data_IF_728998290967
#
_entry.id   IF_728998290967
#
_cell.length_a   1.000
_cell.length_b   1.000
_cell.length_c   1.000
_cell.angle_alpha   90.00
_cell.angle_beta   90.00
_cell.angle_gamma   90.00
#
_symmetry.space_group_name_H-M   'P 1'
#
loop_
_entity.id
_entity.type
_entity.pdbx_description
1 polymer ?
#
# COMPACT_ATOMS: atom_id res chain seq x y z
N UNK A 1 23.13 46.09 -64.96
CA UNK A 1 23.02 45.11 -64.22
C UNK A 1 22.27 45.12 -62.68
N UNK A 2 21.42 44.38 -62.71
CA UNK A 2 20.78 44.42 -61.44
C UNK A 2 20.63 43.19 -60.37
N UNK A 3 21.26 43.33 -59.23
CA UNK A 3 21.33 42.48 -58.19
C UNK A 3 20.21 42.50 -57.50
N UNK A 4 19.46 41.69 -57.54
CA UNK A 4 17.96 41.22 -56.93
C UNK A 4 18.48 40.13 -55.94
N UNK A 5 18.43 40.59 -54.47
CA UNK A 5 18.42 39.91 -53.27
C UNK A 5 17.23 39.82 -52.47
N UNK A 6 16.62 38.54 -52.80
CA UNK A 6 15.45 38.15 -52.32
C UNK A 6 16.00 37.79 -51.23
N UNK A 7 15.21 38.10 -49.70
CA UNK A 7 15.30 37.84 -48.58
C UNK A 7 14.35 36.31 -48.53
N UNK A 8 15.08 35.28 -47.62
CA UNK A 8 14.36 34.47 -47.24
C UNK A 8 13.31 34.25 -46.10
N UNK A 9 12.64 34.15 -45.69
CA UNK A 9 11.69 34.45 -44.79
C UNK A 9 12.00 33.06 -44.48
N UNK A 10 12.70 32.71 -43.27
CA UNK A 10 12.60 30.94 -42.71
C UNK A 10 11.00 30.72 -41.79
N UNK A 11 10.01 30.13 -42.21
CA UNK A 11 8.74 30.30 -41.78
C UNK A 11 9.26 29.41 -40.36
N UNK A 12 9.52 30.04 -38.89
CA UNK A 12 9.51 29.02 -38.11
C UNK A 12 8.60 28.25 -37.44
N UNK A 13 8.35 27.13 -37.88
CA UNK A 13 7.11 25.88 -37.44
C UNK A 13 7.40 25.99 -36.23
N UNK A 14 6.06 26.26 -35.24
CA UNK A 14 6.57 26.40 -33.38
C UNK A 14 6.39 24.62 -33.75
N UNK A 15 7.74 23.79 -33.02
CA UNK A 15 7.71 22.36 -32.30
C UNK A 15 6.82 22.47 -31.68
N UNK A 16 5.89 21.87 -31.37
CA UNK A 16 4.50 22.02 -30.66
C UNK A 16 5.23 20.32 -29.41
N UNK A 17 6.10 20.81 -28.64
CA UNK A 17 6.47 19.76 -27.52
C UNK A 17 5.56 19.40 -26.81
N UNK A 18 5.15 17.69 -27.23
CA UNK A 18 4.35 17.04 -26.19
C UNK A 18 4.49 16.84 -24.83
N UNK A 19 3.56 17.86 -24.46
CA UNK A 19 3.31 18.08 -22.69
C UNK A 19 2.89 16.52 -22.83
N UNK A 20 3.78 15.62 -22.20
CA UNK A 20 3.31 14.18 -21.46
C UNK A 20 2.51 14.88 -20.10
N UNK A 21 1.38 14.65 -19.98
CA UNK A 21 0.43 15.07 -18.72
C UNK A 21 1.49 14.55 -17.97
N UNK A 22 1.75 15.58 -17.30
CA UNK A 22 2.44 14.90 -15.40
C UNK A 22 1.20 14.66 -15.07
N UNK A 23 0.56 13.63 -15.06
CA UNK A 23 -0.43 13.44 -13.98
C UNK A 23 0.26 13.39 -12.87
N UNK A 24 -0.31 14.36 -12.32
CA UNK A 24 0.22 14.93 -10.57
C UNK A 24 1.38 13.67 -9.98
N UNK A 25 2.75 13.85 -10.00
CA UNK A 25 3.28 12.69 -9.58
C UNK A 25 3.16 12.70 -7.39
N UNK A 26 2.12 11.90 -7.28
CA UNK A 26 2.12 11.48 -6.04
C UNK A 26 3.00 11.31 -5.23
N UNK A 27 2.76 12.22 -3.52
CA UNK A 27 3.83 12.17 -3.37
C UNK A 27 4.32 10.88 -2.88
N UNK A 28 5.79 10.37 -2.45
CA UNK A 28 5.79 8.88 -1.81
C UNK A 28 5.09 8.52 -0.74
N UNK A 29 4.63 9.23 0.13
CA UNK A 29 3.73 8.98 1.81
C UNK A 29 2.52 8.85 0.92
N UNK A 30 2.03 9.29 0.30
CA UNK A 30 0.23 9.28 -0.59
C UNK A 30 0.17 8.02 -1.32
N UNK A 31 1.79 7.30 -2.12
CA UNK A 31 1.33 6.20 -2.86
C UNK A 31 0.80 5.24 -1.91
N UNK A 32 2.46 5.16 -0.11
CA UNK A 32 2.46 4.45 0.78
C UNK A 32 0.74 4.28 1.60
N UNK A 33 0.15 5.31 1.25
CA UNK A 33 -1.32 5.62 1.67
C UNK A 33 -2.12 4.32 0.98
N UNK A 34 -2.12 4.56 -0.31
CA UNK A 34 -3.24 4.25 -1.03
C UNK A 34 -2.41 2.77 -0.94
N UNK A 35 -1.44 2.38 -0.91
CA UNK A 35 -0.99 0.84 -0.47
C UNK A 35 -1.56 0.26 0.79
N UNK A 36 -1.34 0.68 1.79
CA UNK A 36 -1.61 0.77 3.04
C UNK A 36 -3.06 0.23 3.06
N UNK A 37 -4.16 1.69 2.63
CA UNK A 37 -5.49 1.59 2.75
C UNK A 37 -6.00 0.31 1.82
N UNK A 38 -5.72 0.02 0.70
CA UNK A 38 -5.83 -1.44 -0.47
C UNK A 38 -5.84 -2.62 0.39
N UNK A 39 -4.54 -2.79 1.30
CA UNK A 39 -4.11 -4.11 2.14
C UNK A 39 -4.57 -4.08 2.86
N UNK A 40 -5.47 -2.92 3.65
CA UNK A 40 -5.80 -3.42 4.97
C UNK A 40 -7.82 -3.49 4.66
N UNK A 41 -8.41 -2.84 3.33
CA UNK A 41 -9.36 -2.95 3.22
C UNK A 41 -9.57 -4.08 2.57
N UNK A 42 -8.84 -4.99 1.50
CA UNK A 42 -8.47 -6.30 1.28
C UNK A 42 -8.38 -7.40 2.60
N UNK A 43 -7.65 -6.68 3.34
CA UNK A 43 -7.60 -7.88 4.81
C UNK A 43 -8.63 -7.77 5.81
N UNK A 44 -9.80 -6.69 5.80
CA UNK A 44 -9.90 -6.54 7.29
C UNK A 44 -11.92 -6.29 6.64
N UNK A 45 -12.04 -5.83 5.66
CA UNK A 45 -13.40 -5.75 5.11
C UNK A 45 -13.81 -5.81 3.93
N UNK A 46 -12.88 -6.61 2.92
CA UNK A 46 -13.38 -7.11 1.33
C UNK A 46 -14.53 -7.00 0.98
N UNK A 47 -15.40 -8.06 1.55
CA UNK A 47 -17.22 -7.70 1.95
C UNK A 47 -18.22 -6.46 1.91
N UNK A 48 -17.33 -5.31 1.92
CA UNK A 48 -17.98 -4.30 2.35
C UNK A 48 -17.81 -3.28 1.42
N UNK A 49 -18.67 -2.41 1.39
CA UNK A 49 -18.64 -1.01 0.52
C UNK A 49 -18.71 -0.11 1.24
N UNK A 50 -17.80 1.19 1.40
CA UNK A 50 -17.39 2.02 2.10
C UNK A 50 -17.62 3.48 1.11
N UNK A 51 -18.17 4.83 1.79
CA UNK A 51 -18.53 6.07 1.17
C UNK A 51 -17.27 6.64 0.65
N UNK A 52 -17.21 7.02 -0.53
CA UNK A 52 -16.08 8.10 -0.66
C UNK A 52 -14.91 8.61 0.75
N UNK A 53 -16.38 9.37 1.28
CA UNK A 53 -15.83 10.33 2.21
C UNK A 53 -15.20 9.02 3.62
N UNK A 54 -15.82 7.88 4.12
CA UNK A 54 -15.16 6.93 5.05
C UNK A 54 -14.14 6.56 4.42
N UNK A 55 -13.38 6.51 3.14
CA UNK A 55 -12.23 6.01 2.72
C UNK A 55 -11.10 7.38 3.00
N UNK A 56 -11.69 8.70 2.43
CA UNK A 56 -11.07 9.16 2.68
C UNK A 56 -10.55 9.78 4.21
N UNK A 57 -11.13 9.76 4.76
CA UNK A 57 -11.12 9.99 6.29
C UNK A 57 -10.60 9.09 6.62
N UNK A 58 -10.23 7.43 6.35
CA UNK A 58 -9.69 6.36 6.73
C UNK A 58 -8.18 6.51 6.20
N UNK A 59 -8.07 7.24 4.76
CA UNK A 59 -6.90 7.46 4.59
C UNK A 59 -5.65 8.83 5.16
N UNK A 60 -7.05 9.87 5.54
CA UNK A 60 -6.35 10.73 6.09
C UNK A 60 -5.36 10.39 7.38
N UNK A 61 -6.22 9.51 8.15
CA UNK A 61 -5.51 8.83 9.56
C UNK A 61 -4.47 7.99 9.18
N UNK A 62 -4.06 7.19 8.08
CA UNK A 62 -2.95 5.93 7.65
C UNK A 62 -2.35 7.49 7.68
N UNK A 63 -1.85 8.51 6.80
CA UNK A 63 -1.37 9.31 6.25
C UNK A 63 -0.75 10.29 8.04
N UNK A 64 -1.64 10.53 8.57
CA UNK A 64 -0.94 10.55 9.96
C UNK A 64 -0.05 9.83 10.22
N UNK A 65 -0.25 8.54 10.16
CA UNK A 65 0.34 7.62 11.24
C UNK A 65 2.08 7.92 10.17
N UNK A 66 1.78 8.16 8.78
CA UNK A 66 3.29 7.74 8.12
C UNK A 66 4.00 8.96 8.04
N UNK A 67 3.33 10.43 8.61
CA UNK A 67 4.06 11.71 8.75
C UNK A 67 4.69 11.78 10.06
N UNK A 68 3.87 11.30 11.07
CA UNK A 68 4.61 11.12 12.23
C UNK A 68 5.99 10.19 12.62
N UNK A 69 6.43 9.56 11.49
CA UNK A 69 7.63 8.96 11.54
C UNK A 69 9.05 9.50 10.72
N UNK A 70 10.06 8.94 11.27
CA UNK A 70 10.83 9.47 10.22
C UNK A 70 11.00 8.49 9.00
N UNK A 71 11.26 7.66 8.74
CA UNK A 71 10.77 6.48 7.84
C UNK A 71 9.81 6.06 7.61
N UNK A 72 9.20 6.49 6.59
CA UNK A 72 7.38 6.19 6.35
C UNK A 72 7.77 4.41 5.69
N UNK A 73 8.54 4.13 4.85
CA UNK A 73 8.36 2.41 4.34
C UNK A 73 8.87 1.39 5.92
N UNK A 74 9.36 2.10 6.44
CA UNK A 74 9.62 1.07 7.94
C UNK A 74 8.32 1.11 8.58
N UNK A 75 7.52 2.12 8.86
CA UNK A 75 6.25 2.13 9.59
C UNK A 75 5.21 1.72 8.54
N UNK A 76 4.90 1.37 6.92
CA UNK A 76 4.63 0.66 6.17
C UNK A 76 4.72 -0.72 6.42
N UNK A 77 5.89 -1.36 6.69
CA UNK A 77 6.13 -2.71 7.16
C UNK A 77 5.46 -3.52 8.39
N UNK A 78 5.67 -2.21 9.04
CA UNK A 78 4.57 -2.40 10.44
C UNK A 78 3.05 -2.54 10.38
N UNK A 79 3.10 -1.30 9.54
CA UNK A 79 1.72 -1.25 9.53
C UNK A 79 0.76 -2.71 9.17
N UNK A 80 1.59 -3.22 8.07
CA UNK A 80 0.98 -4.41 7.03
C UNK A 80 1.11 -5.79 8.34
N UNK A 81 2.38 -5.76 8.65
CA UNK A 81 1.82 -6.73 10.07
C UNK A 81 0.93 -6.77 11.11
N UNK A 82 0.61 -5.47 11.76
CA UNK A 82 -0.24 -5.25 11.97
C UNK A 82 -1.62 -5.32 11.85
N UNK A 83 -1.81 -5.19 11.01
CA UNK A 83 -3.70 -5.46 10.12
C UNK A 83 -3.59 -6.70 10.10
N UNK A 84 -2.24 -7.51 9.50
CA UNK A 84 -2.39 -9.06 9.28
C UNK A 84 -2.80 -9.94 11.03
N UNK A 85 -2.47 -9.15 11.95
CA UNK A 85 -2.17 -10.02 13.38
C UNK A 85 -4.13 -9.40 13.69
N UNK A 86 -4.49 -7.65 13.42
CA UNK A 86 -6.04 -7.86 13.55
C UNK A 86 -6.98 -8.73 12.61
N UNK A 87 -6.19 -9.04 11.44
CA UNK A 87 -7.42 -10.19 10.53
C UNK A 87 -6.96 -11.57 11.23
N UNK A 88 -5.69 -11.92 11.50
CA UNK A 88 -5.76 -12.84 12.78
C UNK A 88 -6.77 -13.45 13.76
N UNK A 89 -7.08 -12.44 14.87
CA UNK A 89 -7.68 -12.09 15.76
C UNK A 89 -9.22 -12.00 15.47
N UNK A 90 -9.85 -11.60 14.40
CA UNK A 90 -11.11 -11.43 13.98
C UNK A 90 -11.86 -13.18 13.62
N UNK A 91 -10.64 -13.34 12.91
CA UNK A 91 -10.64 -15.11 12.29
C UNK A 91 -10.53 -16.02 13.38
N UNK A 92 -10.32 -15.42 14.01
CA UNK A 92 -10.25 -16.30 15.48
C UNK A 92 -11.34 -17.13 16.37
N UNK A 93 -12.64 -16.19 16.57
CA UNK A 93 -13.36 -16.29 17.19
C UNK A 93 -14.42 -15.85 16.46
N UNK A 94 -15.89 -16.57 16.58
CA UNK A 94 -16.85 -15.89 15.81
C UNK A 94 -17.59 -15.25 16.90
N UNK A 95 -18.09 -14.16 16.59
CA UNK A 95 -18.71 -12.36 17.21
C UNK A 95 -17.85 -11.40 17.04
N UNK A 96 -16.42 -11.54 16.56
CA UNK A 96 -15.62 -10.50 16.69
C UNK A 96 -15.42 -10.26 14.96
N UNK A 97 -15.30 -8.24 15.00
CA UNK A 97 -15.98 -7.64 14.08
C UNK A 97 -14.58 -6.77 13.93
N UNK A 98 -14.51 -6.04 12.73
CA UNK A 98 -13.41 -4.68 12.81
C UNK A 98 -14.89 -3.65 12.40
N UNK A 99 -14.57 -2.33 13.36
CA UNK A 99 -15.63 -1.33 12.91
C UNK A 99 -15.03 -0.89 11.66
N UNK A 100 -16.24 0.41 11.69
CA UNK A 100 -15.73 1.11 10.06
C UNK A 100 -13.96 1.60 10.55
N UNK A 101 -13.34 2.08 9.52
CA UNK A 101 -12.46 2.00 8.72
C UNK A 101 -11.61 3.52 9.67
N UNK A 102 -12.82 4.27 9.97
CA UNK A 102 -12.08 5.40 10.25
C UNK A 102 -12.37 5.38 11.53
N UNK A 103 -12.64 4.76 12.21
CA UNK A 103 -13.00 4.02 13.58
C UNK A 103 -11.72 3.91 14.05
N UNK A 104 -11.49 2.37 13.31
CA UNK A 104 -10.50 1.67 13.57
C UNK A 104 -9.12 2.43 13.33
N UNK A 105 -9.08 3.32 12.38
CA UNK A 105 -7.75 3.64 12.49
C UNK A 105 -7.17 5.21 13.21
N UNK A 106 -8.62 5.51 13.90
CA UNK A 106 -8.48 6.04 15.23
C UNK A 106 -7.37 6.27 16.18
N UNK A 107 -6.84 7.32 16.53
CA UNK A 107 -5.16 7.47 17.51
C UNK A 107 -6.26 6.85 18.53
N UNK A 108 -7.05 7.28 18.79
CA UNK A 108 -8.19 7.65 20.31
C UNK A 108 -8.33 6.85 20.48
N UNK A 109 -8.85 5.53 19.13
CA UNK A 109 -9.34 4.28 19.65
C UNK A 109 -8.15 3.31 20.12
N UNK A 110 -8.27 2.91 21.01
CA UNK A 110 -6.93 1.86 21.99
C UNK A 110 -7.19 0.45 21.77
N UNK A 111 -8.68 0.41 21.19
CA UNK A 111 -9.20 -1.47 20.61
C UNK A 111 -9.45 -1.31 18.89
N UNK A 112 -8.57 0.00 18.68
CA UNK A 112 -8.80 -0.17 16.87
C UNK A 112 -7.52 -0.94 16.58
N UNK A 113 -6.67 0.06 15.22
CA UNK A 113 -5.04 0.15 14.87
C UNK A 113 -3.89 0.29 16.45
N UNK A 114 -4.90 1.14 16.71
CA UNK A 114 -3.63 1.64 18.09
C UNK A 114 -3.31 0.29 18.63
N UNK A 115 -4.00 -0.88 19.67
CA UNK A 115 -3.78 -1.39 20.44
C UNK A 115 -3.28 -2.53 19.56
N UNK A 116 -2.78 -2.98 18.60
CA UNK A 116 -2.13 -3.97 17.84
C UNK A 116 -1.14 -4.02 17.88
N UNK A 117 -0.49 -2.44 18.41
CA UNK A 117 0.92 -2.01 18.65
C UNK A 117 1.79 -3.11 19.62
N UNK A 118 0.82 -3.58 20.63
CA UNK A 118 1.49 -4.28 21.64
C UNK A 118 1.95 -5.97 21.11
N UNK A 119 0.71 -5.89 20.36
CA UNK A 119 0.36 -7.61 19.93
C UNK A 119 1.68 -7.58 18.69
N UNK A 120 2.10 -6.74 18.04
CA UNK A 120 3.40 -6.17 17.00
C UNK A 120 4.62 -6.18 17.64
N UNK A 121 4.70 -5.91 18.91
CA UNK A 121 6.00 -5.96 19.71
C UNK A 121 6.43 -7.25 20.74
N UNK A 122 5.26 -7.71 21.31
CA UNK A 122 5.14 -9.06 21.09
C UNK A 122 6.38 -9.95 20.33
N UNK A 123 5.53 -9.91 19.60
CA UNK A 123 6.10 -10.48 17.93
C UNK A 123 7.71 -9.90 17.93
N UNK A 124 8.10 -9.11 17.85
CA UNK A 124 9.54 -8.04 17.80
C UNK A 124 10.70 -9.03 18.80
N UNK A 125 9.91 -9.43 20.43
CA UNK A 125 10.22 -9.46 21.37
C UNK A 125 10.70 -10.99 21.40
N UNK A 126 9.74 -11.82 20.99
CA UNK A 126 10.02 -13.38 20.35
C UNK A 126 11.20 -13.63 19.36
N UNK A 127 11.37 -12.36 18.33
CA UNK A 127 12.13 -12.63 17.22
C UNK A 127 13.65 -12.54 17.66
N UNK A 128 13.99 -11.85 18.92
CA UNK A 128 14.61 -12.14 18.95
C UNK A 128 15.68 -13.32 19.59
N UNK A 129 14.47 -13.71 20.09
CA UNK A 129 15.08 -15.64 20.27
C UNK A 129 14.84 -16.63 19.32
N UNK A 130 13.83 -16.23 18.08
CA UNK A 130 13.27 -17.32 17.09
C UNK A 130 12.93 -16.50 15.88
N UNK A 131 13.79 -15.91 15.17
CA UNK A 131 14.25 -14.68 13.93
C UNK A 131 13.24 -15.25 13.19
N UNK A 132 12.84 -16.57 12.85
CA UNK A 132 12.04 -16.96 11.99
C UNK A 132 10.45 -17.12 12.44
N UNK A 133 10.04 -16.68 13.74
CA UNK A 133 8.84 -16.66 14.48
C UNK A 133 7.52 -15.46 13.52
N UNK A 134 6.64 -16.33 12.98
CA UNK A 134 5.67 -15.44 12.18
C UNK A 134 6.72 -15.14 10.95
N UNK A 135 7.53 -15.63 10.26
CA UNK A 135 7.89 -14.73 9.54
C UNK A 135 6.90 -14.49 8.14
N UNK A 136 6.15 -15.59 8.04
CA UNK A 136 5.18 -15.20 6.89
C UNK A 136 4.28 -13.63 6.82
N UNK A 137 3.94 -13.60 7.75
CA UNK A 137 3.42 -12.11 8.10
C UNK A 137 4.46 -10.88 7.43
N UNK A 138 5.38 -10.82 7.85
CA UNK A 138 6.91 -10.20 7.58
C UNK A 138 6.66 -10.26 6.14
N UNK A 139 7.04 -11.32 5.62
CA UNK A 139 7.26 -11.79 4.13
C UNK A 139 5.92 -10.94 3.27
N UNK A 140 4.88 -11.21 3.84
CA UNK A 140 2.97 -10.80 3.16
C UNK A 140 3.76 -8.72 2.97
N UNK A 141 4.39 -8.20 4.13
CA UNK A 141 4.35 -6.76 4.17
C UNK A 141 5.43 -6.42 3.03
N UNK A 142 6.79 -7.05 2.94
CA UNK A 142 7.71 -7.09 2.29
C UNK A 142 7.18 -6.76 0.90
N UNK A 143 6.61 -8.36 0.45
CA UNK A 143 5.94 -8.63 -0.87
C UNK A 143 4.66 -7.32 -1.43
N UNK A 144 4.32 -6.86 -0.86
CA UNK A 144 3.51 -5.45 -0.67
C UNK A 144 3.76 -4.02 -0.82
N UNK A 145 4.98 -3.87 0.21
CA UNK A 145 5.59 -2.50 -0.07
C UNK A 145 6.43 -2.93 -1.49
N UNK A 146 7.54 -3.91 -1.83
CA UNK A 146 7.99 -4.21 -3.31
C UNK A 146 7.35 -4.40 -4.20
N UNK A 147 6.15 -4.68 -4.39
CA UNK A 147 4.96 -4.81 -5.36
C UNK A 147 4.71 -3.84 -5.52
N UNK A 148 4.50 -2.74 -4.30
CA UNK A 148 3.54 -1.35 -4.90
C UNK A 148 4.43 -0.27 -5.00
N UNK A 149 6.22 -0.20 -5.12
CA UNK A 149 6.71 0.48 -5.50
C UNK A 149 7.21 0.15 -6.83
N UNK A 150 7.35 -1.11 -7.19
CA UNK A 150 7.63 -1.89 -8.46
C UNK A 150 6.66 -2.95 -9.13
N UNK A 151 5.64 -2.39 -9.28
CA UNK A 151 4.30 -3.37 -10.06
C UNK A 151 5.17 -4.03 -11.39
N UNK A 152 5.66 -4.90 -10.84
CA UNK A 152 6.35 -6.17 -12.36
C UNK A 152 5.67 -7.49 -11.93
N UNK A 153 5.88 -8.09 -13.42
CA UNK A 153 5.80 -9.16 -13.64
C UNK A 153 6.40 -10.43 -12.82
N UNK A 154 7.20 -10.10 -12.95
CA UNK A 154 8.46 -10.55 -12.41
C UNK A 154 8.51 -10.29 -10.55
N UNK A 155 8.31 -9.30 -9.89
CA UNK A 155 8.09 -9.21 -8.67
C UNK A 155 6.98 -9.60 -8.20
N UNK A 156 5.52 -10.09 -9.10
CA UNK A 156 4.64 -10.63 -8.73
C UNK A 156 4.93 -12.56 -8.84
N UNK A 157 5.43 -12.86 -9.65
CA UNK A 157 5.67 -14.29 -10.01
C UNK A 157 6.23 -14.82 -8.69
N UNK A 158 7.76 -13.80 -8.07
CA UNK A 158 8.27 -14.26 -7.38
C UNK A 158 7.56 -14.27 -6.16
N UNK A 159 7.10 -13.33 -5.53
CA UNK A 159 5.90 -13.64 -4.45
C UNK A 159 4.81 -14.70 -4.37
N UNK A 160 4.23 -15.16 -5.31
CA UNK A 160 3.23 -15.65 -5.75
C UNK A 160 4.07 -17.29 -5.86
N UNK A 161 5.20 -17.28 -6.36
CA UNK A 161 6.31 -18.91 -5.86
C UNK A 161 6.24 -18.81 -4.51
N UNK A 162 6.88 -17.56 -3.86
CA UNK A 162 7.57 -17.70 -2.20
C UNK A 162 6.20 -18.24 -1.43
N UNK A 163 4.74 -17.72 -1.39
CA UNK A 163 3.93 -17.75 -0.75
C UNK A 163 2.92 -19.46 -1.33
N UNK A 164 3.37 -20.27 -2.30
CA UNK A 164 3.15 -21.32 -2.84
C UNK A 164 3.91 -22.64 -2.15
N UNK A 165 5.30 -22.30 -2.12
CA UNK A 165 6.67 -23.00 -1.80
C UNK A 165 5.89 -23.11 -0.35
N UNK A 166 6.31 -21.64 0.40
CA UNK A 166 5.92 -21.89 2.19
C UNK A 166 4.46 -22.57 2.47
N UNK A 167 3.72 -22.74 1.37
CA UNK A 167 2.41 -23.35 1.43
C UNK A 167 1.22 -22.56 3.00
N UNK A 168 1.61 -21.52 1.90
CA UNK A 168 0.36 -20.50 3.02
C UNK A 168 -0.49 -19.64 2.09
N UNK A 169 -1.54 -20.47 1.76
CA UNK A 169 -2.45 -20.36 0.52
C UNK A 169 -3.69 -18.83 1.34
N UNK A 170 -3.97 -18.60 2.40
CA UNK A 170 -4.09 -17.62 2.87
C UNK A 170 -3.47 -15.98 2.77
N UNK A 171 -2.60 -16.21 2.87
CA UNK A 171 -1.48 -14.99 2.51
C UNK A 171 -1.09 -14.91 0.79
N UNK A 172 -1.15 -16.04 0.28
CA UNK A 172 -0.74 -16.22 -1.17
C UNK A 172 -2.53 -14.98 -1.77
N UNK A 173 -3.48 -16.07 -1.40
CA UNK A 173 -4.64 -14.94 -1.75
C UNK A 173 -4.52 -13.77 -1.79
N UNK A 174 -4.30 -13.22 -0.20
CA UNK A 174 -4.57 -11.96 0.09
C UNK A 174 -3.10 -10.82 -0.89
N UNK A 175 -2.04 -11.31 -0.83
CA UNK A 175 -1.14 -10.88 -2.14
C UNK A 175 -1.55 -10.33 -3.48
N UNK A 176 -2.41 -11.36 -3.57
CA UNK A 176 -2.52 -11.75 -5.14
C UNK A 176 -4.08 -10.31 -5.08
N UNK A 177 -5.24 -10.40 -4.09
CA UNK A 177 -6.03 -9.74 -4.26
C UNK A 177 -5.68 -8.27 -3.94
N UNK A 178 -4.95 -7.83 -3.02
CA UNK A 178 -3.72 -6.65 -2.55
C UNK A 178 -3.36 -6.07 -4.48
N UNK A 179 -2.27 -7.07 -4.95
CA UNK A 179 -1.93 -6.69 -6.19
C UNK A 179 -3.09 -5.92 -7.41
N UNK A 180 -4.03 -7.04 -7.20
CA UNK A 180 -5.02 -6.94 -8.32
C UNK A 180 -5.59 -5.46 -8.32
N UNK A 181 -5.97 -4.85 -7.06
CA UNK A 181 -6.38 -3.86 -6.49
C UNK A 181 -5.77 -2.65 -6.75
N UNK A 182 -4.52 -2.80 -6.40
CA UNK A 182 -3.92 -1.78 -7.07
C UNK A 182 -3.11 -1.02 -8.20
N UNK A 183 -3.32 -2.55 -9.12
CA UNK A 183 -3.28 -2.13 -10.90
C UNK A 183 -4.38 -1.43 -11.03
N UNK A 184 -5.56 -1.70 -10.55
CA UNK A 184 -6.88 -1.18 -10.76
C UNK A 184 -7.30 0.59 -10.39
N UNK A 185 -6.93 0.63 -9.34
CA UNK A 185 -6.77 2.10 -8.90
C UNK A 185 -5.94 3.07 -9.53
N UNK A 186 -4.65 2.78 -10.04
CA UNK A 186 -3.68 3.46 -10.88
C UNK A 186 -3.75 3.72 -12.53
N UNK A 187 -5.10 3.47 -13.00
CA UNK A 187 -5.96 3.22 -14.51
C UNK A 187 -6.70 4.37 -14.03
#
# INVERSE_FOLDING_TARGET
MRQSTTSKQISSIPELKAIRGALFETSPVENLVNAAWNFAYSSLWNSTYFSTREINIAKEKIEEYFTLVENPRSAFLSFCQRVLLARQYVNGAKGRFMPLPSVWFDKNNEYGFVGTKDWYTQIKQVRLSLPAYKEEIKALAEAILEYGEEPSAQNFTYWRNYFIERGTPGLLNLFQVAAINQQYLKA
#
